data_IF_106123017772
#
_entry.id   IF_106123017772
#
_cell.length_a   1.000
_cell.length_b   1.000
_cell.length_c   1.000
_cell.angle_alpha   90.00
_cell.angle_beta   90.00
_cell.angle_gamma   90.00
#
_symmetry.space_group_name_H-M   'P 1'
#
loop_
_entity.id
_entity.type
_entity.pdbx_description
1 polymer ?
#
# COMPACT_ATOMS: atom_id res chain seq x y z
N UNK A 1 -2.76 10.02 -31.37
CA UNK A 1 -2.40 10.96 -30.38
C UNK A 1 -1.13 11.07 -30.49
N UNK A 2 -0.33 11.91 -31.27
CA UNK A 2 1.53 11.71 -31.22
C UNK A 2 1.75 11.91 -30.15
N UNK A 3 2.23 10.80 -29.97
CA UNK A 3 3.98 10.70 -28.81
C UNK A 3 4.95 11.56 -28.94
N UNK A 4 5.48 12.65 -28.15
CA UNK A 4 6.41 13.44 -27.86
C UNK A 4 7.39 12.76 -27.93
N UNK A 5 8.59 12.64 -28.54
CA UNK A 5 9.72 12.34 -27.40
C UNK A 5 10.28 13.62 -26.65
N UNK A 6 10.55 12.84 -25.60
CA UNK A 6 11.19 13.91 -24.59
C UNK A 6 13.02 14.33 -24.66
N UNK A 7 13.32 15.28 -24.11
CA UNK A 7 14.59 15.73 -24.82
C UNK A 7 15.58 15.25 -23.76
N UNK A 8 16.73 14.19 -24.32
CA UNK A 8 18.07 14.41 -24.04
C UNK A 8 18.16 15.27 -22.44
N UNK A 9 18.82 14.52 -21.03
CA UNK A 9 18.97 15.52 -20.36
C UNK A 9 20.43 15.35 -20.37
N UNK A 10 21.37 16.67 -19.86
CA UNK A 10 22.91 16.76 -19.99
C UNK A 10 23.02 16.07 -18.60
N UNK A 11 24.43 15.13 -18.65
CA UNK A 11 25.06 14.48 -17.57
C UNK A 11 25.82 15.90 -17.25
N UNK A 12 25.66 15.51 -15.42
CA UNK A 12 26.82 16.63 -14.88
C UNK A 12 27.85 15.59 -14.35
N UNK A 13 29.06 16.07 -14.26
CA UNK A 13 30.50 15.27 -13.70
C UNK A 13 29.97 15.47 -12.02
N UNK A 14 30.10 14.14 -11.47
CA UNK A 14 30.42 14.10 -10.31
C UNK A 14 31.38 14.73 -9.77
N UNK A 15 30.53 15.26 -8.14
CA UNK A 15 31.54 15.79 -7.30
C UNK A 15 31.54 14.01 -6.15
N UNK A 16 33.12 14.05 -5.52
CA UNK A 16 33.19 12.97 -5.03
C UNK A 16 32.65 12.64 -3.58
N UNK A 17 32.17 11.54 -2.96
CA UNK A 17 31.32 11.86 -1.43
C UNK A 17 32.22 11.95 -0.78
N UNK A 18 31.71 13.03 0.58
CA UNK A 18 32.42 12.74 1.90
C UNK A 18 31.71 11.87 2.40
N UNK A 19 32.58 10.85 3.19
CA UNK A 19 32.00 10.09 3.55
C UNK A 19 31.42 10.09 5.27
N UNK A 20 29.90 9.85 5.44
CA UNK A 20 29.17 9.96 6.41
C UNK A 20 29.45 9.29 7.32
N UNK A 21 29.26 8.96 8.76
CA UNK A 21 29.62 7.95 9.31
C UNK A 21 28.41 7.31 9.88
N UNK A 22 27.68 6.17 9.28
CA UNK A 22 26.60 5.64 8.95
C UNK A 22 26.67 4.41 9.98
N UNK A 23 26.53 5.22 11.48
CA UNK A 23 25.91 4.48 12.32
C UNK A 23 24.66 4.09 12.47
N UNK A 24 24.28 2.70 12.59
CA UNK A 24 23.30 2.32 12.88
C UNK A 24 22.61 2.48 14.53
N UNK A 25 21.51 2.80 14.89
CA UNK A 25 21.35 2.91 16.29
C UNK A 25 20.96 1.63 16.60
N UNK A 26 22.29 0.88 17.52
CA UNK A 26 22.29 -0.34 17.52
C UNK A 26 21.20 -0.68 18.62
N UNK A 27 20.31 -1.58 17.94
CA UNK A 27 18.58 -2.29 18.70
C UNK A 27 19.01 -2.46 20.27
N UNK A 28 18.95 -2.08 21.24
CA UNK A 28 19.08 -2.77 22.73
C UNK A 28 18.27 -4.15 22.81
N UNK A 29 19.24 -4.60 23.99
CA UNK A 29 18.74 -6.30 23.65
C UNK A 29 17.62 -5.83 24.77
N UNK A 30 15.98 -6.35 23.73
CA UNK A 30 14.96 -6.51 24.35
C UNK A 30 13.73 -5.71 23.31
N UNK A 31 14.21 -5.16 22.39
CA UNK A 31 13.19 -4.18 21.53
C UNK A 31 12.94 -4.99 20.27
N UNK A 32 11.44 -4.82 19.74
CA UNK A 32 11.35 -5.46 18.41
C UNK A 32 11.93 -4.34 17.37
N UNK A 33 12.21 -4.11 16.63
CA UNK A 33 12.81 -3.70 15.95
C UNK A 33 11.22 -2.74 15.21
N UNK A 34 11.37 -1.20 14.89
CA UNK A 34 10.38 -0.07 14.96
C UNK A 34 10.20 -0.47 13.29
N UNK A 35 11.12 -0.72 12.60
CA UNK A 35 11.08 -1.70 10.88
C UNK A 35 11.41 -2.71 10.97
N UNK A 36 10.41 -3.12 9.94
CA UNK A 36 11.22 -4.57 9.79
C UNK A 36 11.91 -5.05 8.61
N UNK A 37 12.74 -5.19 8.38
CA UNK A 37 13.96 -5.50 7.46
C UNK A 37 13.30 -6.76 6.42
N UNK A 38 13.47 -6.70 5.15
CA UNK A 38 13.53 -7.60 5.03
C UNK A 38 14.36 -9.01 4.50
N UNK A 39 14.48 -9.71 5.03
CA UNK A 39 16.02 -11.11 5.20
C UNK A 39 16.88 -10.96 3.55
N UNK A 40 15.87 -10.81 2.89
CA UNK A 40 16.94 -11.11 1.11
C UNK A 40 17.07 -9.77 0.90
N UNK A 41 17.62 -10.10 -0.52
CA UNK A 41 17.86 -8.87 -0.86
C UNK A 41 17.14 -8.24 -1.89
N UNK A 42 16.27 -7.06 -1.76
CA UNK A 42 15.61 -6.57 -2.52
C UNK A 42 15.39 -6.08 -4.23
N UNK A 43 17.37 -6.12 -4.23
CA UNK A 43 17.72 -5.74 -5.79
C UNK A 43 17.50 -6.50 -6.29
N UNK A 44 17.81 -7.78 -5.62
CA UNK A 44 17.38 -9.36 -6.69
C UNK A 44 15.98 -9.88 -6.36
N UNK A 45 14.80 -9.98 -5.77
CA UNK A 45 13.55 -10.48 -5.53
C UNK A 45 12.88 -9.76 -5.03
N UNK A 46 11.42 -9.26 -5.40
CA UNK A 46 10.34 -8.44 -4.80
C UNK A 46 9.90 -9.40 -3.41
N UNK A 47 9.71 -8.92 -2.64
CA UNK A 47 8.95 -9.80 -1.40
C UNK A 47 7.26 -9.73 -1.44
N UNK A 48 7.14 -9.02 -2.54
CA UNK A 48 5.35 -8.91 -2.53
C UNK A 48 5.52 -9.01 -4.47
N UNK A 49 4.23 -9.59 -4.96
CA UNK A 49 3.91 -9.56 -6.38
C UNK A 49 2.43 -9.41 -5.96
N UNK A 50 1.53 -8.34 -6.61
CA UNK A 50 0.62 -8.49 -7.10
C UNK A 50 0.40 -8.59 -8.31
N UNK A 51 -0.75 -9.48 -8.75
CA UNK A 51 -1.09 -9.59 -10.29
C UNK A 51 -2.47 -8.88 -10.43
N UNK A 52 -2.83 -8.34 -11.19
CA UNK A 52 -4.49 -7.88 -11.33
C UNK A 52 -4.55 -8.88 -12.89
N UNK A 53 -5.33 -9.98 -12.40
CA UNK A 53 -5.67 -11.20 -13.15
C UNK A 53 -6.65 -10.69 -14.34
N UNK A 54 -7.53 -9.75 -13.80
CA UNK A 54 -8.86 -9.58 -14.81
C UNK A 54 -8.54 -7.95 -14.45
N UNK A 55 -9.24 -6.94 -15.29
CA UNK A 55 -9.99 -5.84 -15.69
C UNK A 55 -11.67 -5.78 -14.88
N UNK A 56 -12.50 -7.21 -15.23
CA UNK A 56 -13.67 -7.33 -15.15
C UNK A 56 -14.07 -7.30 -13.92
N UNK A 57 -15.07 -6.40 -13.73
CA UNK A 57 -15.59 -5.68 -12.24
C UNK A 57 -17.13 -6.05 -12.32
N UNK A 58 -17.85 -6.08 -11.74
CA UNK A 58 -19.55 -5.52 -11.84
C UNK A 58 -19.26 -3.92 -11.22
N UNK A 59 -18.83 -3.48 -9.92
CA UNK A 59 -18.64 -2.78 -9.29
C UNK A 59 -17.89 -1.25 -10.02
N UNK A 60 -18.32 0.17 -10.28
CA UNK A 60 -17.94 1.07 -10.60
C UNK A 60 -17.12 2.04 -9.27
N UNK A 61 -16.48 1.74 -8.67
CA UNK A 61 -15.86 2.69 -7.82
C UNK A 61 -15.27 3.68 -7.74
N UNK A 62 -15.23 4.71 -7.36
CA UNK A 62 -14.62 6.36 -7.46
C UNK A 62 -13.36 6.47 -7.78
N UNK A 63 -12.53 5.23 -6.16
CA UNK A 63 -11.50 5.25 -6.58
C UNK A 63 -10.54 4.75 -6.99
N UNK A 64 -11.02 3.98 -8.16
CA UNK A 64 -10.46 2.57 -9.25
C UNK A 64 -9.63 3.06 -9.81
N UNK A 65 -8.26 2.38 -9.50
CA UNK A 65 -6.91 2.64 -10.41
C UNK A 65 -7.12 2.31 -11.60
N UNK A 66 -7.72 0.70 -11.18
CA UNK A 66 -8.09 -0.01 -12.42
C UNK A 66 -8.87 0.71 -13.98
N UNK A 67 -9.61 1.31 -13.72
CA UNK A 67 -10.42 1.56 -13.98
C UNK A 67 -11.71 0.24 -14.65
N UNK A 68 -11.83 -0.65 -13.96
CA UNK A 68 -12.45 -1.20 -14.20
C UNK A 68 -13.28 -1.05 -15.29
N UNK A 69 -13.91 -2.42 -15.66
CA UNK A 69 -15.03 -2.94 -16.58
C UNK A 69 -15.98 -3.44 -16.20
N UNK A 70 -17.21 -3.85 -16.76
CA UNK A 70 -18.01 -5.23 -16.55
C UNK A 70 -17.62 -6.77 -17.34
N UNK A 71 -16.30 -5.85 -18.40
CA UNK A 71 -16.12 -7.57 -19.08
C UNK A 71 -14.36 -7.33 -19.02
N UNK A 72 -14.07 -8.59 -19.04
CA UNK A 72 -12.63 -9.43 -19.25
C UNK A 72 -12.25 -7.86 -20.25
N UNK A 73 -10.91 -7.41 -20.10
CA UNK A 73 -10.22 -6.56 -21.09
C UNK A 73 -9.53 -7.29 -22.25
N UNK A 74 -8.96 -6.59 -23.29
CA UNK A 74 -8.47 -7.40 -24.41
C UNK A 74 -7.05 -7.82 -24.03
N UNK A 75 -6.18 -9.03 -24.44
CA UNK A 75 -5.02 -9.40 -24.23
C UNK A 75 -4.91 -9.94 -22.55
N UNK A 76 -5.60 -10.22 -21.82
CA UNK A 76 -5.52 -11.01 -20.53
C UNK A 76 -4.99 -11.86 -20.92
N UNK A 77 -3.58 -12.42 -19.79
CA UNK A 77 -3.31 -13.53 -19.55
C UNK A 77 -4.32 -14.79 -19.78
N UNK A 78 -3.72 -15.95 -20.77
CA UNK A 78 -4.44 -17.22 -20.30
C UNK A 78 -4.03 -17.99 -19.41
N UNK A 79 -4.78 -19.20 -19.29
CA UNK A 79 -4.39 -20.18 -18.45
C UNK A 79 -3.03 -20.55 -18.13
N UNK A 80 -2.40 -20.78 -19.15
CA UNK A 80 -0.99 -21.42 -19.46
C UNK A 80 -0.29 -20.12 -19.68
N UNK A 81 -0.71 -19.05 -19.19
CA UNK A 81 0.28 -18.05 -19.44
C UNK A 81 0.33 -18.11 -17.72
N UNK A 82 -0.45 -17.93 -17.30
CA UNK A 82 -0.79 -17.71 -15.76
C UNK A 82 0.35 -18.84 -14.99
N UNK A 83 -0.03 -19.71 -15.41
CA UNK A 83 1.09 -20.87 -14.90
C UNK A 83 2.62 -20.37 -15.27
N UNK A 84 2.99 -19.82 -16.48
CA UNK A 84 4.19 -19.42 -17.13
C UNK A 84 4.82 -18.17 -15.60
N UNK A 85 3.78 -16.99 -15.43
CA UNK A 85 3.87 -16.55 -14.49
C UNK A 85 4.16 -17.12 -13.31
N UNK A 86 3.38 -18.09 -12.78
CA UNK A 86 4.10 -18.66 -11.53
C UNK A 86 5.07 -19.01 -11.52
N UNK A 87 5.40 -20.16 -12.84
CA UNK A 87 6.37 -20.68 -12.85
C UNK A 87 8.26 -19.27 -12.71
N UNK A 88 7.68 -18.32 -13.11
CA UNK A 88 8.86 -17.29 -13.36
C UNK A 88 9.33 -16.89 -11.86
N UNK A 89 8.03 -16.96 -10.68
CA UNK A 89 8.07 -16.33 -9.42
C UNK A 89 8.78 -17.32 -8.39
N UNK A 90 8.22 -18.90 -9.17
CA UNK A 90 9.21 -19.56 -8.49
C UNK A 90 10.74 -20.39 -8.54
N UNK A 91 11.19 -19.44 -9.56
CA UNK A 91 12.15 -19.54 -9.90
C UNK A 91 13.55 -18.90 -9.17
N UNK A 92 12.87 -18.01 -8.44
CA UNK A 92 13.73 -17.48 -6.91
C UNK A 92 14.26 -18.72 -6.03
N UNK A 93 14.69 -18.05 -5.73
CA UNK A 93 15.34 -19.27 -4.23
C UNK A 93 14.16 -18.56 -3.02
N UNK A 94 14.10 -19.93 -2.16
CA UNK A 94 13.13 -19.52 -1.47
C UNK A 94 13.73 -19.01 -0.33
N UNK A 95 13.13 -17.98 0.21
CA UNK A 95 11.50 -18.04 0.38
C UNK A 95 11.14 -17.42 -0.91
N UNK A 96 9.98 -17.94 -1.34
CA UNK A 96 9.07 -16.78 -2.62
C UNK A 96 8.79 -15.62 -2.47
N UNK A 97 8.35 -14.81 -3.57
CA UNK A 97 7.58 -13.69 -3.41
C UNK A 97 6.33 -14.33 -3.08
N UNK A 98 5.66 -13.50 -1.85
CA UNK A 98 3.97 -13.24 -1.88
C UNK A 98 3.22 -12.92 -3.12
N UNK A 99 2.58 -13.78 -3.50
CA UNK A 99 1.54 -13.76 -4.92
C UNK A 99 0.30 -13.24 -4.24
N UNK A 100 -0.03 -12.56 -4.74
CA UNK A 100 -2.16 -11.37 -4.49
C UNK A 100 -2.33 -11.60 -5.87
N UNK A 101 -3.40 -12.09 -5.75
CA UNK A 101 -4.50 -12.39 -6.77
C UNK A 101 -5.19 -11.39 -6.54
N UNK A 102 -5.51 -9.78 -7.71
CA UNK A 102 -6.46 -8.97 -7.73
C UNK A 102 -7.27 -8.60 -8.89
N UNK A 103 -7.76 -7.34 -9.02
CA UNK A 103 -8.33 -7.22 -10.46
C UNK A 103 -9.24 -6.10 -10.61
N UNK A 104 -10.21 -6.20 -11.40
CA UNK A 104 -11.58 -5.26 -10.87
C UNK A 104 -12.09 -6.69 -9.74
N UNK A 105 -12.42 -7.44 -10.22
CA UNK A 105 -12.99 -8.53 -9.53
C UNK A 105 -12.23 -10.06 -9.89
N UNK A 106 -11.35 -10.27 -8.60
CA UNK A 106 -10.91 -11.56 -9.12
C UNK A 106 -11.96 -12.92 -9.49
N UNK A 107 -12.83 -13.05 -8.89
CA UNK A 107 -13.65 -14.28 -9.06
C UNK A 107 -14.30 -13.82 -10.74
N UNK A 108 -14.39 -12.75 -11.00
CA UNK A 108 -14.84 -12.37 -12.84
C UNK A 108 -13.67 -13.53 -13.46
N UNK A 109 -12.74 -14.02 -13.37
CA UNK A 109 -11.62 -14.73 -13.79
C UNK A 109 -12.27 -16.41 -13.73
N UNK A 110 -12.34 -17.08 -14.34
CA UNK A 110 -13.15 -18.49 -14.29
C UNK A 110 -12.26 -19.50 -13.89
N UNK A 111 -10.95 -19.61 -14.11
CA UNK A 111 -9.76 -20.23 -14.17
C UNK A 111 -8.92 -20.13 -12.75
N UNK A 112 -9.39 -19.11 -12.12
CA UNK A 112 -8.84 -18.72 -10.29
C UNK A 112 -8.44 -19.79 -10.03
N UNK A 113 -9.12 -20.51 -9.85
CA UNK A 113 -8.95 -21.83 -8.44
C UNK A 113 -7.77 -22.81 -9.09
N UNK A 114 -7.63 -23.11 -10.47
CA UNK A 114 -6.55 -23.27 -10.82
C UNK A 114 -5.37 -22.13 -10.87
N UNK A 115 -5.44 -21.51 -11.18
CA UNK A 115 -4.03 -20.63 -10.84
C UNK A 115 -3.66 -20.39 -9.28
N UNK A 116 -4.69 -20.60 -8.47
CA UNK A 116 -4.24 -20.60 -7.32
C UNK A 116 -3.67 -22.02 -6.89
N UNK A 117 -4.61 -22.76 -6.98
CA UNK A 117 -3.73 -24.59 -6.53
C UNK A 117 -2.59 -24.77 -7.31
N UNK A 118 -2.29 -24.02 -8.87
CA UNK A 118 -0.49 -24.42 -9.14
C UNK A 118 0.35 -23.24 -8.26
N UNK A 119 -0.45 -21.92 -8.03
CA UNK A 119 0.66 -21.34 -7.35
C UNK A 119 1.03 -22.15 -6.20
N UNK A 120 0.08 -22.50 -5.40
CA UNK A 120 0.19 -23.02 -3.79
C UNK A 120 1.00 -24.33 -4.03
N UNK A 121 0.53 -25.09 -5.10
CA UNK A 121 1.55 -26.65 -5.31
C UNK A 121 3.00 -26.09 -5.64
N UNK A 122 3.56 -25.35 -6.04
CA UNK A 122 4.27 -24.55 -6.22
C UNK A 122 5.57 -24.10 -4.92
N UNK A 123 4.54 -23.83 -4.22
CA UNK A 123 4.81 -23.17 -2.41
C UNK A 123 4.97 -21.90 -2.72
N UNK A 124 4.10 -21.39 -3.40
CA UNK A 124 3.85 -19.60 -3.24
C UNK A 124 2.76 -19.61 -1.39
N UNK A 125 3.09 -18.79 -1.08
CA UNK A 125 1.62 -18.16 -0.50
C UNK A 125 1.22 -17.09 -1.42
N UNK A 126 0.21 -17.59 -1.17
CA UNK A 126 -1.29 -16.88 -2.12
C UNK A 126 -2.08 -15.86 -1.48
N UNK A 127 -3.10 -14.98 -1.70
CA UNK A 127 -3.62 -14.45 -1.49
C UNK A 127 -4.88 -13.71 -2.57
N UNK A 128 -5.75 -13.47 -2.14
CA UNK A 128 -6.79 -12.73 -3.15
C UNK A 128 -7.49 -11.79 -2.64
N UNK A 129 -7.50 -10.67 -3.36
CA UNK A 129 -8.24 -9.22 -3.34
C UNK A 129 -9.07 -9.22 -3.81
N UNK A 130 -10.65 -10.01 -3.16
CA UNK A 130 -12.22 -9.80 -4.21
C UNK A 130 -12.78 -8.83 -3.99
N UNK A 131 -13.50 -8.33 -4.89
CA UNK A 131 -14.53 -7.02 -4.56
C UNK A 131 -15.81 -8.46 -4.20
N UNK A 132 -16.61 -7.61 -3.35
CA UNK A 132 -18.20 -8.02 -2.94
C UNK A 132 -19.09 -7.33 -3.68
N UNK A 133 -19.19 -8.51 -4.72
CA UNK A 133 -20.37 -8.54 -6.10
C UNK A 133 -20.91 -9.47 -5.96
N UNK A 134 -22.02 -10.29 -6.71
CA UNK A 134 -22.68 -10.85 -6.53
C UNK A 134 -21.88 -12.88 -7.16
N UNK A 135 -20.83 -12.29 -7.31
CA UNK A 135 -19.91 -13.16 -7.31
C UNK A 135 -19.16 -13.85 -6.19
N UNK A 136 -19.30 -13.51 -5.00
CA UNK A 136 -19.10 -13.52 -3.67
C UNK A 136 -19.80 -14.38 -3.04
N UNK A 137 -19.74 -15.60 -3.51
CA UNK A 137 -20.72 -16.94 -2.34
C UNK A 137 -20.10 -17.23 -1.31
N UNK A 138 -20.37 -18.33 -1.22
CA UNK A 138 -19.96 -19.17 0.05
C UNK A 138 -19.19 -20.23 -0.15
N UNK A 139 -20.02 -21.11 -1.81
CA UNK A 139 -19.02 -22.05 -2.44
C UNK A 139 -18.14 -22.01 -2.71
N UNK A 140 -17.83 -20.53 -3.78
CA UNK A 140 -16.62 -19.92 -4.33
C UNK A 140 -15.52 -19.51 -3.37
N UNK A 141 -15.88 -18.98 -2.30
CA UNK A 141 -15.00 -18.77 -1.00
C UNK A 141 -14.45 -19.74 -0.30
N UNK A 142 -15.51 -20.84 0.12
CA UNK A 142 -14.69 -22.78 -0.07
C UNK A 142 -13.69 -23.39 -1.18
N UNK A 143 -14.44 -22.88 -2.50
CA UNK A 143 -13.05 -23.19 -3.16
C UNK A 143 -12.00 -22.87 -2.83
N UNK A 144 -11.76 -21.44 -3.36
CA UNK A 144 -10.60 -20.72 -3.18
C UNK A 144 -10.08 -21.02 -1.92
N UNK A 145 -10.27 -20.54 -0.79
CA UNK A 145 -9.84 -21.88 0.61
C UNK A 145 -9.32 -23.38 0.54
N UNK A 146 -9.65 -24.05 0.19
CA UNK A 146 -9.55 -25.42 -0.63
C UNK A 146 -8.10 -25.28 -1.27
N UNK A 147 -8.70 -24.50 -2.69
CA UNK A 147 -6.82 -24.49 -3.11
C UNK A 147 -5.67 -23.86 -2.60
N UNK A 148 -6.43 -23.17 -1.10
CA UNK A 148 -4.85 -22.88 -0.40
C UNK A 148 -4.77 -21.58 -0.33
N UNK A 149 -5.86 -20.33 -0.26
CA UNK A 149 -5.56 -19.48 0.32
C UNK A 149 -5.16 -19.03 1.44
N UNK A 150 -4.33 -18.24 1.93
CA UNK A 150 -4.10 -17.96 3.15
C UNK A 150 -4.87 -17.09 3.82
N UNK A 151 -5.12 -16.01 3.03
CA UNK A 151 -5.80 -14.40 3.46
C UNK A 151 -6.69 -13.78 2.34
N UNK A 152 -7.81 -13.48 2.40
CA UNK A 152 -8.52 -12.38 1.55
C UNK A 152 -8.14 -10.88 2.10
N UNK A 153 -8.36 -10.11 1.19
CA UNK A 153 -8.32 -8.60 1.50
C UNK A 153 -9.78 -8.02 0.93
N UNK A 154 -10.49 -7.70 1.82
CA UNK A 154 -12.11 -6.94 1.57
C UNK A 154 -11.72 -5.61 1.71
N UNK A 155 -12.92 -5.01 1.20
CA UNK A 155 -12.62 -3.64 1.31
C UNK A 155 -13.93 -2.54 1.73
N UNK A 156 -13.65 -1.96 2.77
CA UNK A 156 -14.67 -0.93 3.27
C UNK A 156 -14.39 0.37 3.58
N UNK A 157 -14.74 1.08 2.63
CA UNK A 157 -14.41 2.70 2.38
C UNK A 157 -15.48 3.55 2.90
N UNK A 158 -16.34 3.13 3.65
CA UNK A 158 -17.02 4.06 4.65
C UNK A 158 -17.45 3.39 5.52
N UNK A 159 -17.71 4.32 6.96
CA UNK A 159 -18.24 3.75 8.59
C UNK A 159 -19.59 3.47 8.07
N UNK A 160 -20.11 4.40 6.86
CA UNK A 160 -21.51 3.61 6.53
C UNK A 160 -22.04 3.09 5.37
N UNK A 161 -23.74 2.88 5.47
CA UNK A 161 -23.71 2.29 4.54
C UNK A 161 -23.49 3.66 3.08
N UNK A 162 -24.31 4.65 3.63
CA UNK A 162 -24.65 5.95 2.29
C UNK A 162 -22.80 6.49 1.80
N UNK A 163 -21.64 5.92 2.43
CA UNK A 163 -20.67 6.39 2.26
C UNK A 163 -20.07 5.36 1.29
N UNK A 164 -20.05 4.11 2.06
CA UNK A 164 -19.46 2.73 1.06
C UNK A 164 -20.37 2.66 0.12
N UNK A 165 -21.24 2.61 -0.11
CA UNK A 165 -22.24 2.71 -1.32
C UNK A 165 -22.06 3.42 -2.60
N UNK A 166 -21.78 4.85 -1.41
CA UNK A 166 -21.59 5.73 -3.14
C UNK A 166 -20.08 5.60 -3.46
N UNK A 167 -19.27 5.56 -2.45
CA UNK A 167 -17.78 5.14 -2.72
C UNK A 167 -17.52 4.02 -3.62
N UNK A 168 -18.33 2.95 -3.90
CA UNK A 168 -18.40 1.59 -4.30
C UNK A 168 -18.78 1.84 -5.63
N UNK A 169 -19.91 2.81 -5.86
CA UNK A 169 -21.48 2.99 -7.18
C UNK A 169 -21.92 1.82 -7.10
N UNK A 170 -21.92 1.06 -6.14
CA UNK A 170 -23.19 -0.57 -5.86
C UNK A 170 -24.28 0.00 -4.54
N UNK A 171 -25.43 0.36 -4.56
CA UNK A 171 -26.41 -0.04 -3.52
C UNK A 171 -26.26 -1.38 -2.52
N UNK A 172 -26.25 -0.93 -1.57
CA UNK A 172 -26.22 -2.68 -1.05
C UNK A 172 -24.97 -3.19 -0.52
N UNK A 173 -23.47 -2.41 -1.01
CA UNK A 173 -22.28 -3.03 -1.34
C UNK A 173 -21.94 -3.28 0.67
N UNK A 174 -22.20 -2.44 1.44
CA UNK A 174 -21.86 -1.95 2.68
C UNK A 174 -22.54 -3.48 3.65
N UNK A 175 -23.74 -3.49 3.30
CA UNK A 175 -24.18 -5.10 3.92
C UNK A 175 -23.64 -5.85 3.51
N UNK A 176 -23.61 -6.53 2.09
CA UNK A 176 -22.98 -7.38 1.90
C UNK A 176 -21.48 -7.54 1.74
N UNK A 177 -20.88 -6.56 2.22
CA UNK A 177 -19.57 -6.66 2.57
C UNK A 177 -19.43 -7.10 4.22
N UNK A 178 -20.14 -6.32 5.17
CA UNK A 178 -20.52 -6.99 6.70
C UNK A 178 -21.02 -8.73 6.76
N UNK A 179 -21.95 -8.96 5.94
CA UNK A 179 -22.46 -10.23 5.63
C UNK A 179 -20.89 -11.04 5.16
N UNK A 180 -20.15 -10.62 4.31
CA UNK A 180 -19.12 -11.49 3.59
C UNK A 180 -18.28 -11.87 4.59
N UNK A 181 -18.02 -10.88 5.46
CA UNK A 181 -17.14 -10.67 6.88
C UNK A 181 -17.71 -11.61 7.91
N UNK A 182 -18.59 -11.75 7.96
CA UNK A 182 -19.50 -12.55 9.30
C UNK A 182 -19.35 -14.03 8.18
N UNK A 183 -19.14 -14.45 7.21
CA UNK A 183 -19.21 -15.75 6.18
C UNK A 183 -17.89 -16.26 6.47
N UNK A 184 -16.69 -15.39 6.08
CA UNK A 184 -15.44 -15.49 6.12
C UNK A 184 -14.94 -16.29 7.59
N UNK A 185 -15.90 -15.22 8.68
CA UNK A 185 -15.34 -15.92 10.47
C UNK A 185 -16.47 -17.12 10.32
N UNK A 186 -16.91 -17.54 10.09
CA UNK A 186 -17.55 -18.78 10.16
C UNK A 186 -16.78 -19.70 9.28
N UNK A 187 -16.41 -19.37 8.33
CA UNK A 187 -15.63 -20.39 7.91
C UNK A 187 -14.26 -20.24 7.81
N UNK A 188 -13.82 -19.64 9.32
CA UNK A 188 -12.31 -19.60 9.29
C UNK A 188 -11.34 -19.16 8.38
N UNK A 189 -11.71 -18.51 7.82
CA UNK A 189 -10.91 -17.49 6.96
C UNK A 189 -10.54 -16.28 6.93
N UNK A 190 -9.47 -15.95 6.96
CA UNK A 190 -8.53 -15.06 7.28
C UNK A 190 -8.75 -13.93 7.17
N UNK A 191 -9.04 -12.61 6.87
CA UNK A 191 -8.90 -11.58 6.30
C UNK A 191 -8.53 -10.28 6.86
N UNK A 192 -8.36 -9.25 6.36
CA UNK A 192 -7.79 -8.07 6.11
C UNK A 192 -8.86 -7.24 5.95
N UNK A 193 -9.33 -5.64 6.70
CA UNK A 193 -10.16 -4.64 5.95
C UNK A 193 -8.99 -3.42 5.15
N UNK A 194 -9.26 -3.60 4.42
CA UNK A 194 -8.95 -2.20 3.25
C UNK A 194 -9.70 -0.95 2.94
N UNK A 195 -8.74 -0.05 3.46
CA UNK A 195 -9.70 1.24 3.41
C UNK A 195 -9.13 2.28 2.57
N UNK A 196 -9.63 3.06 1.67
CA UNK A 196 -9.04 4.52 0.74
C UNK A 196 -9.49 5.42 1.51
N UNK A 197 -8.51 6.53 2.03
CA UNK A 197 -8.83 7.97 2.89
C UNK A 197 -8.98 8.74 1.34
N UNK A 198 -9.84 9.37 1.74
CA UNK A 198 -9.86 10.70 0.96
C UNK A 198 -10.62 11.58 1.45
N UNK A 199 -10.46 13.09 0.79
CA UNK A 199 -11.08 14.28 1.88
C UNK A 199 -12.65 13.67 2.47
N UNK A 200 -13.15 13.20 1.09
CA UNK A 200 -14.69 12.94 1.29
C UNK A 200 -14.80 11.31 2.35
N UNK A 201 -14.31 10.70 2.98
CA UNK A 201 -14.28 9.94 4.25
C UNK A 201 -13.79 9.77 5.42
N UNK A 202 -12.48 10.84 5.40
CA UNK A 202 -11.83 10.59 6.70
C UNK A 202 -12.56 11.46 7.76
N UNK A 203 -13.75 11.82 7.98
CA UNK A 203 -14.06 11.86 8.93
C UNK A 203 -14.73 10.25 9.58
N UNK A 204 -15.12 9.10 8.86
CA UNK A 204 -15.51 8.26 8.97
C UNK A 204 -14.71 7.33 9.36
N UNK A 205 -13.09 7.70 9.27
CA UNK A 205 -12.29 6.69 9.90
C UNK A 205 -12.45 5.59 11.14
N UNK A 206 -12.65 7.26 12.36
CA UNK A 206 -13.12 6.54 13.53
C UNK A 206 -14.11 5.14 13.56
N UNK A 207 -15.53 4.91 12.98
CA UNK A 207 -16.26 4.22 12.56
C UNK A 207 -15.52 2.68 11.72
N UNK A 208 -14.68 3.25 10.64
CA UNK A 208 -14.58 2.16 10.24
C UNK A 208 -13.40 1.88 10.82
N UNK A 209 -12.34 2.52 11.65
CA UNK A 209 -11.65 1.43 12.74
C UNK A 209 -12.53 0.65 13.50
N UNK A 210 -13.44 0.47 14.28
CA UNK A 210 -14.41 0.24 14.75
C UNK A 210 -14.92 -0.94 14.36
N UNK A 211 -15.69 -0.61 13.23
CA UNK A 211 -16.38 -1.83 11.89
C UNK A 211 -15.02 -2.58 12.08
N UNK A 212 -13.82 -2.60 11.57
CA UNK A 212 -12.70 -3.73 11.36
C UNK A 212 -12.23 -4.54 12.55
N UNK A 213 -12.38 -3.49 13.68
CA UNK A 213 -12.44 -4.47 15.26
C UNK A 213 -13.82 -5.43 14.97
N UNK A 214 -15.26 -4.91 14.87
CA UNK A 214 -16.14 -5.87 15.39
C UNK A 214 -16.35 -6.59 14.39
N UNK A 215 -16.01 -6.76 13.09
CA UNK A 215 -15.97 -7.46 12.40
C UNK A 215 -14.80 -8.88 12.25
N UNK A 216 -14.21 -9.01 12.89
CA UNK A 216 -12.71 -9.23 13.28
C UNK A 216 -11.73 -9.56 12.26
N UNK A 217 -11.58 -8.49 11.44
CA UNK A 217 -10.38 -8.54 10.84
C UNK A 217 -9.12 -8.74 11.56
N UNK A 218 -8.11 -9.13 10.93
CA UNK A 218 -6.77 -9.54 11.41
C UNK A 218 -5.97 -8.46 11.66
N UNK A 219 -6.49 -7.44 10.32
CA UNK A 219 -5.69 -6.09 10.50
C UNK A 219 -6.24 -4.76 9.48
N UNK A 220 -6.51 -3.97 10.18
CA UNK A 220 -7.16 -2.51 9.41
C UNK A 220 -6.11 -2.07 8.79
N UNK A 221 -6.18 -1.77 6.85
CA UNK A 221 -4.92 -1.50 5.75
C UNK A 221 -5.63 -0.77 5.12
N UNK A 222 -4.86 0.38 5.41
CA UNK A 222 -5.06 1.60 4.99
C UNK A 222 -4.25 2.36 3.94
N UNK A 223 -5.01 2.30 2.73
CA UNK A 223 -4.16 3.26 1.86
C UNK A 223 -4.74 4.97 1.76
N UNK A 224 -3.68 5.63 1.69
CA UNK A 224 -3.92 6.83 1.09
C UNK A 224 -4.01 7.22 -0.49
N UNK A 225 -4.78 7.85 -0.65
CA UNK A 225 -5.01 7.99 -2.23
C UNK A 225 -4.22 8.59 -2.79
N UNK A 226 -3.98 7.98 -4.19
CA UNK A 226 -3.36 8.29 -5.21
C UNK A 226 -3.85 8.71 -5.65
N UNK A 227 -3.88 9.97 -6.68
CA UNK A 227 -4.77 10.15 -8.11
C UNK A 227 -4.45 9.77 -8.91
N UNK A 228 -4.75 8.44 -9.38
CA UNK A 228 -4.49 8.23 -10.77
C UNK A 228 -6.27 6.87 -10.95
N UNK A 229 -6.09 6.77 -12.26
CA UNK A 229 -7.22 6.49 -12.79
C UNK A 229 -8.68 6.86 -12.67
N UNK A 230 -9.92 6.50 -12.02
CA UNK A 230 -10.65 6.94 -11.78
C UNK A 230 -10.93 7.85 -10.23
N UNK A 231 -9.63 7.58 -9.29
CA UNK A 231 -9.21 8.21 -7.95
C UNK A 231 -8.83 9.42 -8.37
N UNK A 232 -8.27 10.00 -9.98
CA UNK A 232 -7.92 11.20 -10.05
C UNK A 232 -8.89 12.01 -9.98
N UNK A 233 -9.81 12.11 -9.66
CA UNK A 233 -11.01 12.71 -9.49
C UNK A 233 -11.35 13.01 -8.28
N UNK A 234 -10.65 12.45 -6.91
CA UNK A 234 -10.99 12.61 -5.75
C UNK A 234 -10.22 13.50 -5.22
N UNK A 235 -10.35 14.17 -4.27
CA UNK A 235 -9.27 14.89 -3.24
C UNK A 235 -9.17 14.14 -2.13
N UNK A 236 -7.49 14.29 -2.37
CA UNK A 236 -6.49 14.18 -1.38
C UNK A 236 -6.58 15.12 0.20
N UNK A 237 -6.45 14.14 0.90
CA UNK A 237 -5.55 14.75 2.21
C UNK A 237 -4.61 16.00 2.29
N UNK A 238 -4.59 16.42 2.37
CA UNK A 238 -3.84 17.46 2.59
C UNK A 238 -2.24 17.08 3.09
N UNK A 239 -1.07 17.51 3.20
CA UNK A 239 -0.01 16.87 3.74
C UNK A 239 -0.03 17.23 5.53
N UNK A 240 -0.66 18.03 6.24
CA UNK A 240 -1.01 17.78 7.23
C UNK A 240 -1.81 17.06 7.75
N UNK A 241 -2.83 17.01 7.35
CA UNK A 241 -3.87 16.18 7.31
C UNK A 241 -3.72 14.77 7.51
N UNK A 242 -3.12 14.26 6.57
CA UNK A 242 -1.75 12.85 6.04
C UNK A 242 -1.37 12.67 7.21
N UNK A 243 -0.59 13.67 7.93
CA UNK A 243 0.28 13.38 9.00
C UNK A 243 -0.61 13.12 10.34
N UNK A 244 -1.55 13.69 10.63
CA UNK A 244 -2.52 13.77 11.25
C UNK A 244 -2.99 12.50 11.76
N UNK A 245 -3.48 12.06 10.54
CA UNK A 245 -4.41 10.80 10.08
C UNK A 245 -2.41 9.61 10.97
N UNK A 246 -1.63 10.05 10.00
CA UNK A 246 -1.20 9.07 10.30
C UNK A 246 -0.43 8.57 11.50
N UNK A 247 -0.28 9.67 12.70
CA UNK A 247 -0.12 9.58 13.70
C UNK A 247 -1.55 9.12 14.89
N UNK A 248 -2.56 9.46 13.93
CA UNK A 248 -3.86 8.67 14.41
C UNK A 248 -3.54 7.31 14.55
N UNK A 249 -3.59 6.66 13.72
CA UNK A 249 -3.20 5.17 13.15
C UNK A 249 -2.23 4.53 14.18
N UNK A 250 -1.01 5.06 14.20
CA UNK A 250 -0.17 4.57 14.89
C UNK A 250 -0.67 4.71 16.45
N UNK A 251 -1.05 5.35 16.82
CA UNK A 251 -1.73 5.52 18.64
C UNK A 251 -2.57 4.70 18.85
N UNK A 252 -3.59 4.21 17.29
CA UNK A 252 -4.88 3.16 17.36
C UNK A 252 -3.78 1.45 17.29
N UNK A 253 -2.77 1.55 16.98
CA UNK A 253 -2.08 0.17 16.47
C UNK A 253 -2.06 -1.06 17.37
N UNK A 254 -2.34 -0.66 19.09
CA UNK A 254 -2.57 -1.11 19.77
C UNK A 254 -3.59 -2.00 20.21
N UNK A 255 -4.76 -1.68 19.49
CA UNK A 255 -6.22 -2.16 19.40
C UNK A 255 -6.28 -3.14 17.90
N UNK A 256 -5.70 -3.02 16.93
CA UNK A 256 -5.75 -3.83 15.95
C UNK A 256 -4.72 -3.99 15.42
N UNK A 257 -3.90 -4.62 14.56
CA UNK A 257 -2.99 -4.63 13.68
C UNK A 257 -3.02 -3.33 12.46
N UNK A 258 -2.31 -2.29 12.20
CA UNK A 258 -2.43 -1.27 11.34
C UNK A 258 -1.09 -1.60 10.16
N UNK A 259 -1.61 -1.45 9.14
CA UNK A 259 -0.67 -1.43 7.48
C UNK A 259 -1.33 -0.21 6.87
N UNK A 260 0.08 0.20 6.54
CA UNK A 260 -0.09 1.43 5.44
C UNK A 260 0.19 1.03 4.25
N UNK A 261 -0.26 1.41 2.78
CA UNK A 261 0.04 2.09 1.36
C UNK A 261 -0.17 3.31 1.03
N UNK A 262 1.04 3.42 0.36
CA UNK A 262 1.51 5.05 -0.29
C UNK A 262 1.19 5.62 1.22
N UNK A 263 1.63 5.57 2.29
CA UNK A 263 2.05 6.11 3.36
C UNK A 263 3.37 5.89 3.97
N UNK A 264 4.51 5.17 3.28
CA UNK A 264 5.83 4.80 4.34
C UNK A 264 5.87 6.20 5.26
N UNK A 265 5.80 7.56 5.27
CA UNK A 265 5.84 7.89 6.70
C UNK A 265 5.78 7.48 7.77
N UNK A 266 4.44 6.62 7.44
CA UNK A 266 4.12 5.56 8.91
C UNK A 266 5.50 5.29 9.16
N UNK A 267 6.32 4.53 8.87
CA UNK A 267 7.45 4.26 9.29
C UNK A 267 8.72 5.70 10.27
N UNK A 268 8.43 6.46 9.32
CA UNK A 268 9.03 7.37 10.34
C UNK A 268 8.36 8.19 11.30
N UNK A 269 7.00 7.93 11.48
CA UNK A 269 6.34 8.09 12.53
C UNK A 269 6.52 7.24 13.89
N UNK A 270 6.34 5.63 13.19
CA UNK A 270 7.21 5.26 14.54
C UNK A 270 8.55 5.37 14.91
N UNK A 271 9.55 6.09 14.54
CA UNK A 271 10.52 6.20 14.79
C UNK A 271 10.34 7.59 15.86
N UNK A 272 9.81 8.18 15.23
CA UNK A 272 9.67 9.86 16.37
C UNK A 272 8.73 9.64 17.48
N UNK A 273 7.73 8.33 17.57
CA UNK A 273 7.34 8.12 18.57
C UNK A 273 7.88 7.56 19.65
N UNK A 274 8.55 6.69 19.42
CA UNK A 274 9.85 6.09 20.06
C UNK A 274 10.95 6.95 20.75
N UNK A 275 11.29 7.94 19.67
CA UNK A 275 12.55 8.92 20.02
C UNK A 275 11.45 9.78 21.56
N UNK A 276 10.35 10.35 21.23
CA UNK A 276 9.56 10.71 22.34
C UNK A 276 9.02 9.75 23.81
N UNK A 277 9.13 8.20 23.39
CA UNK A 277 8.63 7.82 24.64
C UNK A 277 10.26 7.85 25.50
N UNK A 278 11.13 7.60 25.02
CA UNK A 278 12.71 7.50 24.86
C UNK A 278 13.14 9.05 25.66
N UNK A 279 12.23 9.71 25.68
CA UNK A 279 12.74 11.02 25.94
C UNK A 279 13.56 11.99 25.35
N UNK A 280 13.83 11.67 23.70
CA UNK A 280 14.90 12.05 23.13
C UNK A 280 14.95 13.01 22.06
N UNK A 281 12.98 13.45 22.15
CA UNK A 281 12.38 14.05 21.30
C UNK A 281 11.30 14.75 21.91
N UNK A 282 10.62 15.58 21.33
CA UNK A 282 9.75 16.28 22.35
C UNK A 282 8.31 15.75 21.23
N UNK A 283 7.10 16.14 22.02
CA UNK A 283 6.13 15.48 21.20
C UNK A 283 6.02 16.48 20.10
N UNK A 284 5.26 16.42 18.67
CA UNK A 284 4.82 17.27 18.19
C UNK A 284 3.75 17.58 18.49
N UNK A 285 3.06 18.88 17.81
CA UNK A 285 1.60 19.69 18.06
C UNK A 285 1.02 18.84 17.12
N UNK A 286 -0.13 18.13 16.64
CA UNK A 286 -0.82 17.95 16.18
C UNK A 286 -1.95 19.06 15.88
N UNK A 287 -2.88 18.57 14.57
CA UNK A 287 -3.38 19.10 13.92
C UNK A 287 -4.89 18.65 14.74
N UNK A 288 -5.71 19.61 13.83
CA UNK A 288 -7.23 19.65 14.24
C UNK A 288 -7.89 18.26 13.72
N UNK A 289 -7.46 17.57 12.96
CA UNK A 289 -7.79 16.62 12.46
C UNK A 289 -7.60 15.31 13.14
N UNK A 290 -6.22 14.98 13.64
CA UNK A 290 -5.70 14.14 14.69
C UNK A 290 -6.66 14.85 16.35
N UNK A 291 -7.40 15.70 16.87
CA UNK A 291 -7.84 15.82 17.87
C UNK A 291 -9.08 15.30 17.50
N UNK A 292 -10.00 15.53 16.44
CA UNK A 292 -11.33 15.00 16.45
C UNK A 292 -11.10 13.48 16.07
N UNK A 293 -10.73 12.98 15.21
CA UNK A 293 -10.09 11.30 15.34
C UNK A 293 -10.11 10.85 16.10
N UNK A 294 -9.24 11.48 17.32
CA UNK A 294 -8.83 10.80 18.73
C UNK A 294 -10.25 10.85 19.25
N UNK A 295 -10.72 11.82 19.53
CA UNK A 295 -11.64 11.98 20.42
C UNK A 295 -13.38 11.10 19.67
N UNK A 296 -13.65 11.20 18.35
CA UNK A 296 -14.83 9.96 17.79
C UNK A 296 -13.94 8.60 18.41
N UNK A 297 -12.83 8.44 18.24
CA UNK A 297 -12.38 7.15 18.44
C UNK A 297 -12.21 6.86 19.71
N UNK A 298 -12.32 7.99 20.89
CA UNK A 298 -12.59 7.59 22.33
C UNK A 298 -13.96 7.26 22.65
N UNK A 299 -14.55 8.33 22.05
CA UNK A 299 -15.95 8.05 22.55
C UNK A 299 -16.86 6.56 21.69
N UNK A 300 -16.48 5.90 20.65
CA UNK A 300 -16.53 4.77 19.99
C UNK A 300 -15.91 3.63 20.70
N UNK A 301 -15.00 3.70 20.91
CA UNK A 301 -13.97 2.57 21.29
C UNK A 301 -13.57 2.62 23.12
N UNK A 302 -13.93 3.43 23.46
CA UNK A 302 -13.45 3.93 24.77
C UNK A 302 -11.82 4.34 24.94
N UNK A 303 -11.80 5.55 25.88
CA UNK A 303 -10.34 5.61 26.28
C UNK A 303 -8.99 4.60 26.30
N UNK A 304 -9.79 4.04 27.39
CA UNK A 304 -8.77 2.75 27.75
C UNK A 304 -8.68 1.14 27.04
N UNK A 305 -7.35 1.03 26.15
CA UNK A 305 -7.00 -0.37 25.54
C UNK A 305 -7.17 -1.41 26.67
N UNK A 306 -8.52 -2.11 26.52
CA UNK A 306 -8.41 -3.27 27.88
C UNK A 306 -7.79 -4.19 27.65
N UNK A 307 -7.40 -4.61 26.29
CA UNK A 307 -6.46 -5.83 25.57
C UNK A 307 -5.51 -5.89 24.36
N UNK A 308 -4.38 -4.82 24.93
CA UNK A 308 -3.23 -4.23 23.99
C UNK A 308 -2.75 -5.38 23.21
N UNK A 309 -2.69 -5.37 22.14
CA UNK A 309 -1.85 -6.12 21.30
C UNK A 309 -0.40 -5.11 21.03
N UNK A 310 0.36 -5.97 20.59
CA UNK A 310 1.94 -5.57 19.98
C UNK A 310 1.51 -5.08 18.90
N UNK A 311 1.79 -3.64 18.57
CA UNK A 311 2.02 -3.01 17.36
C UNK A 311 2.65 -3.79 16.34
N UNK A 312 1.74 -3.83 14.88
CA UNK A 312 2.51 -4.20 13.78
C UNK A 312 3.63 -3.42 13.43
N UNK A 313 5.00 -3.98 13.37
CA UNK A 313 5.95 -3.54 12.98
C UNK A 313 5.88 -3.13 11.56
N UNK A 314 5.91 -1.88 10.98
CA UNK A 314 5.80 -1.65 9.36
C UNK A 314 7.31 -2.65 8.98
N UNK A 315 6.56 -2.95 7.65
CA UNK A 315 7.77 -3.50 6.59
C UNK A 315 8.40 -1.87 5.68
N UNK A 316 9.89 -2.76 5.70
CA UNK A 316 10.61 -1.86 5.20
C UNK A 316 10.45 -2.00 3.54
N UNK A 317 9.60 -1.82 2.59
CA UNK A 317 9.04 -1.74 1.43
C UNK A 317 8.36 -0.73 0.59
N UNK A 318 8.76 -0.79 -0.74
CA UNK A 318 7.87 0.56 -1.41
C UNK A 318 7.68 -0.07 -2.88
N UNK A 319 7.15 1.21 -3.39
CA UNK A 319 6.64 1.01 -4.66
C UNK A 319 8.34 0.49 -5.67
N UNK A 320 8.12 -0.64 -6.41
CA UNK A 320 9.31 -1.30 -6.68
C UNK A 320 11.11 -1.57 -5.80
N UNK A 321 10.54 -1.46 -4.53
CA UNK A 321 11.48 -1.90 -3.90
C UNK A 321 11.01 -3.20 -2.53
N UNK A 322 11.07 -4.54 -3.52
CA UNK A 322 10.50 -5.62 -2.13
C UNK A 322 8.81 -5.41 -2.98
N UNK A 323 8.04 -4.61 -3.98
CA UNK A 323 7.40 -4.77 -4.31
C UNK A 323 7.31 -4.76 -5.83
N UNK A 324 6.18 -5.34 -6.75
CA UNK A 324 6.15 -5.43 -8.08
C UNK A 324 4.30 -5.49 -8.57
N UNK A 325 3.80 -4.92 -9.26
CA UNK A 325 2.51 -5.54 -9.75
C UNK A 325 2.66 -5.52 -11.80
N UNK A 326 1.86 -6.52 -11.95
CA UNK A 326 1.42 -7.17 -13.17
C UNK A 326 0.19 -7.02 -13.29
N UNK A 327 0.07 -6.67 -14.05
CA UNK A 327 -1.42 -6.39 -14.78
C UNK A 327 -1.63 -7.33 -15.86
N UNK A 328 -3.58 -7.86 -16.08
CA UNK A 328 -3.65 -8.20 -16.98
C UNK A 328 -3.41 -8.90 -18.30
N UNK A 329 -2.20 -8.00 -18.99
CA UNK A 329 -1.74 -8.53 -20.18
C UNK A 329 -0.32 -9.04 -19.78
N UNK A 330 -0.14 -8.96 -18.48
CA UNK A 330 1.34 -9.62 -18.52
C UNK A 330 2.97 -8.47 -18.39
N UNK A 331 1.82 -7.15 -18.31
CA UNK A 331 2.89 -5.86 -18.28
C UNK A 331 3.32 -5.43 -17.15
N UNK A 332 4.73 -5.17 -16.54
CA UNK A 332 5.39 -5.06 -15.43
C UNK A 332 5.54 -3.62 -15.01
N UNK A 333 5.00 -3.53 -13.76
CA UNK A 333 5.23 -1.91 -13.04
C UNK A 333 5.45 -1.92 -11.83
N UNK A 334 6.30 -0.78 -11.09
CA UNK A 334 6.93 -0.80 -9.81
C UNK A 334 5.51 -1.17 -8.77
N UNK A 335 4.23 -0.22 -8.57
CA UNK A 335 3.13 -0.66 -8.24
C UNK A 335 2.03 -0.83 -9.31
N UNK A 336 1.10 -0.56 -8.95
CA UNK A 336 -0.37 -0.53 -9.23
C UNK A 336 -0.73 0.59 -9.53
N UNK A 337 -0.36 1.87 -8.96
CA UNK A 337 -0.33 3.05 -8.45
C UNK A 337 0.71 3.93 -9.26
N UNK A 338 1.65 3.34 -9.61
CA UNK A 338 2.85 4.03 -10.55
C UNK A 338 2.77 3.35 -12.04
N UNK A 339 2.55 3.92 -12.49
CA UNK A 339 1.78 3.39 -14.08
C UNK A 339 3.12 3.48 -15.27
N UNK A 340 4.32 3.63 -14.41
CA UNK A 340 5.45 3.22 -15.14
C UNK A 340 6.12 1.73 -15.62
N UNK A 341 5.77 2.11 -17.45
CA UNK A 341 5.69 0.29 -17.59
C UNK A 341 7.46 -0.26 -17.43
N UNK A 342 7.46 -1.45 -17.20
CA UNK A 342 9.15 -1.46 -16.66
C UNK A 342 9.41 -2.68 -18.02
N UNK A 343 8.61 -3.39 -18.77
CA UNK A 343 8.54 -4.63 -19.72
C UNK A 343 7.73 -5.50 -19.05
N UNK A 344 7.37 -6.61 -20.22
CA UNK A 344 6.46 -7.57 -20.41
C UNK A 344 6.38 -9.25 -19.89
N UNK A 345 6.24 -9.77 -19.19
CA UNK A 345 6.65 -11.10 -19.13
C UNK A 345 6.49 -12.10 -20.03
N UNK A 346 5.92 -11.72 -21.32
CA UNK A 346 5.93 -12.25 -22.65
C UNK A 346 6.71 -12.19 -23.50
N UNK A 347 7.32 -11.15 -23.09
CA UNK A 347 9.13 -10.70 -24.14
C UNK A 347 10.29 -11.44 -23.10
N UNK A 348 9.94 -10.98 -21.77
CA UNK A 348 11.43 -10.91 -20.81
C UNK A 348 11.17 -11.67 -19.43
N UNK A 349 11.50 -12.59 -19.28
CA UNK A 349 10.99 -13.31 -17.57
C UNK A 349 11.46 -12.19 -16.30
N UNK A 350 9.84 -12.23 -16.01
CA UNK A 350 9.64 -11.53 -14.96
C UNK A 350 10.68 -10.81 -13.63
N UNK A 351 12.14 -12.00 -13.35
CA UNK A 351 13.16 -11.53 -12.32
C UNK A 351 14.26 -10.64 -12.94
N UNK A 352 14.31 -10.89 -14.76
CA UNK A 352 14.91 -10.00 -15.10
C UNK A 352 14.27 -8.65 -15.34
N UNK A 353 13.18 -8.12 -15.50
CA UNK A 353 12.47 -7.55 -15.42
C UNK A 353 12.67 -6.41 -14.07
N UNK A 354 12.73 -7.13 -13.17
CA UNK A 354 12.38 -6.52 -12.06
C UNK A 354 13.68 -6.19 -11.76
N UNK A 355 14.99 -6.85 -11.76
CA UNK A 355 16.79 -6.99 -11.87
C UNK A 355 16.96 -5.40 -12.49
N UNK A 356 16.83 -5.52 -13.50
CA UNK A 356 17.13 -5.27 -15.28
C UNK A 356 16.88 -3.55 -15.43
N UNK A 357 15.68 -3.46 -15.19
CA UNK A 357 14.78 -2.19 -15.45
C UNK A 357 15.24 -1.04 -14.47
N UNK A 358 15.76 0.34 -15.31
CA UNK A 358 16.31 1.51 -14.76
C UNK A 358 15.16 1.73 -13.74
N UNK A 359 13.78 1.71 -14.04
CA UNK A 359 13.01 2.21 -13.31
C UNK A 359 12.94 1.38 -11.56
N UNK A 360 13.16 0.00 -11.65
CA UNK A 360 13.47 -0.30 -10.76
C UNK A 360 14.97 -0.36 -10.17
N UNK A 361 15.64 -0.15 -10.86
CA UNK A 361 16.88 0.69 -9.97
C UNK A 361 16.69 1.89 -9.69
N UNK A 362 16.38 2.47 -9.85
CA UNK A 362 16.09 3.91 -9.59
C UNK A 362 15.29 3.87 -8.23
N UNK A 363 14.26 3.53 -8.32
CA UNK A 363 13.49 3.29 -7.10
C UNK A 363 13.83 2.41 -5.30
N UNK A 364 14.95 1.35 -5.93
CA UNK A 364 15.95 1.11 -4.60
C UNK A 364 16.87 2.07 -4.11
N UNK A 365 17.48 3.14 -5.24
CA UNK A 365 18.54 4.08 -4.80
C UNK A 365 17.86 5.15 -3.94
N UNK A 366 17.77 5.41 -2.44
CA UNK A 366 17.10 6.34 -2.16
C UNK A 366 17.87 7.32 -2.48
N UNK A 367 19.54 7.04 -2.57
CA UNK A 367 20.02 8.71 -2.71
C UNK A 367 20.11 9.04 -3.96
N UNK A 368 19.31 8.74 -4.91
CA UNK A 368 18.58 8.97 -6.35
C UNK A 368 17.40 9.89 -6.00
N UNK A 369 16.80 9.96 -4.88
CA UNK A 369 15.76 11.10 -4.93
C UNK A 369 15.89 12.19 -4.73
N UNK A 370 15.11 13.41 -5.29
CA UNK A 370 15.59 14.84 -5.44
C UNK A 370 14.83 15.88 -4.14
N UNK A 371 14.99 16.65 -4.10
CA UNK A 371 14.25 17.48 -3.31
C UNK A 371 14.04 17.31 -1.76
N UNK A 372 13.52 17.40 -1.15
CA UNK A 372 13.27 17.22 0.40
C UNK A 372 13.53 15.54 0.57
N UNK A 373 12.59 14.71 -0.42
CA UNK A 373 13.16 12.87 0.34
C UNK A 373 14.05 12.82 0.44
N UNK A 374 15.23 13.23 -1.17
CA UNK A 374 16.41 13.21 -1.11
C UNK A 374 17.29 13.56 -0.04
N UNK A 375 17.49 14.89 0.82
CA UNK A 375 17.72 15.72 1.65
C UNK A 375 17.48 14.62 2.96
N UNK A 376 16.13 14.01 3.19
CA UNK A 376 15.78 13.31 4.44
C UNK A 376 16.05 12.45 5.15
N UNK A 377 16.41 12.82 6.23
CA UNK A 377 17.03 11.84 7.57
C UNK A 377 16.60 10.32 7.42
N UNK A 378 15.45 9.80 6.86
CA UNK A 378 14.64 9.19 7.22
C UNK A 378 14.70 8.45 5.52
N UNK A 379 15.08 8.90 4.79
CA UNK A 379 14.95 8.30 3.27
C UNK A 379 14.69 7.20 2.82
N UNK A 380 15.94 6.05 3.52
CA UNK A 380 16.39 4.90 3.46
C UNK A 380 15.19 3.95 4.13
N UNK A 381 14.91 4.35 5.11
CA UNK A 381 13.45 3.64 5.44
C UNK A 381 12.01 4.39 5.23
N UNK A 382 11.77 5.20 4.54
CA UNK A 382 10.23 6.07 4.48
C UNK A 382 10.51 6.03 2.42
N UNK A 383 11.88 7.19 2.07
CA UNK A 383 11.81 7.40 0.73
C UNK A 383 10.25 8.29 0.06
N UNK A 384 9.10 8.17 0.54
CA UNK A 384 7.92 9.34 0.16
C UNK A 384 7.26 7.75 -0.65
N UNK A 385 6.06 8.38 -0.53
CA UNK A 385 5.30 7.72 -1.46
C UNK A 385 5.59 7.97 -3.53
N UNK A 386 5.83 6.89 -4.02
CA UNK A 386 7.07 7.34 -5.25
C UNK A 386 5.45 7.29 -6.18
N UNK A 387 4.70 6.59 -6.18
CA UNK A 387 3.36 6.95 -6.79
C UNK A 387 2.90 7.89 -6.36
N UNK A 388 2.55 9.03 -5.58
CA UNK A 388 2.14 9.88 -5.44
C UNK A 388 3.18 11.23 -5.42
N UNK A 389 4.25 11.18 -5.47
CA UNK A 389 5.00 11.79 -6.22
C UNK A 389 4.86 11.40 -8.01
N UNK A 390 5.14 10.75 -8.82
CA UNK A 390 5.22 10.33 -10.14
C UNK A 390 3.31 10.92 -10.59
N UNK A 391 2.90 10.95 -9.37
CA UNK A 391 1.28 11.74 -9.87
C UNK A 391 0.94 12.88 -9.83
N UNK A 392 1.77 13.57 -9.20
CA UNK A 392 1.88 14.83 -8.65
C UNK A 392 2.61 15.59 -9.40
N UNK A 393 3.66 15.19 -9.66
CA UNK A 393 4.98 16.12 -10.57
C UNK A 393 5.32 15.11 -11.89
N UNK A 394 4.98 14.42 -11.99
CA UNK A 394 5.57 13.50 -13.13
C UNK A 394 6.74 12.60 -13.26
N UNK A 395 7.81 13.03 -11.85
CA UNK A 395 8.60 12.41 -11.89
C UNK A 395 8.85 11.89 -10.30
N UNK A 396 8.75 10.40 -10.89
CA UNK A 396 9.02 9.14 -9.15
C UNK A 396 10.00 9.21 -8.63
N UNK A 397 11.21 10.07 -8.98
CA UNK A 397 12.51 10.23 -8.07
C UNK A 397 12.01 11.58 -7.74
N UNK A 398 11.18 12.53 -7.48
CA UNK A 398 10.80 13.85 -6.98
C UNK A 398 10.49 13.79 -4.97
N UNK A 399 10.32 14.76 -4.77
CA UNK A 399 9.73 14.87 -2.94
C UNK A 399 8.48 14.68 -3.30
N UNK A 400 7.69 13.63 -2.44
CA UNK A 400 6.59 13.36 -2.15
C UNK A 400 6.07 14.59 -1.89
N UNK A 401 5.08 15.13 -2.83
CA UNK A 401 4.71 16.55 -1.54
C UNK A 401 3.00 16.39 -1.30
N UNK A 402 2.89 15.09 -0.58
CA UNK A 402 1.67 14.78 0.67
C UNK A 402 2.85 14.69 1.71
N UNK A 403 3.51 14.82 1.98
CA UNK A 403 4.49 14.54 3.12
C UNK A 403 4.55 16.27 3.61
N UNK A 404 4.29 16.06 5.40
CA UNK A 404 4.60 17.60 5.76
C UNK A 404 5.76 17.74 6.30
N UNK A 405 6.61 16.46 6.90
CA UNK A 405 7.63 16.10 7.29
C UNK A 405 8.70 17.26 6.37
N UNK A 406 9.70 18.13 7.53
CA UNK A 406 10.38 19.51 6.80
C UNK A 406 11.90 18.71 7.18
N UNK A 407 12.88 18.00 6.76
CA UNK A 407 14.28 17.42 7.27
C UNK A 407 14.64 18.75 7.67
N UNK A 408 15.82 18.47 8.77
CA UNK A 408 16.52 19.50 9.46
C UNK A 408 17.61 20.26 8.42
N UNK A 409 17.34 21.62 8.48
CA UNK A 409 18.35 22.29 7.22
C UNK A 409 18.34 22.43 5.77
N UNK A 410 16.75 22.11 5.68
CA UNK A 410 16.06 21.69 4.69
C UNK A 410 15.84 23.06 4.09
N UNK A 411 16.10 23.55 2.98
CA UNK A 411 15.70 25.48 2.35
C UNK A 411 14.80 25.31 1.17
N UNK A 412 14.48 24.21 0.60
CA UNK A 412 14.20 24.25 -0.70
C UNK A 412 12.84 24.65 -0.78
N UNK A 413 11.71 23.86 -1.85
CA UNK A 413 10.54 24.03 -2.00
C UNK A 413 9.54 23.07 -1.35
N UNK A 414 8.59 23.91 -0.15
CA UNK A 414 7.79 23.03 0.11
C UNK A 414 6.49 22.57 -0.13
N UNK A 415 5.84 21.62 0.31
CA UNK A 415 4.13 21.48 -0.24
C UNK A 415 3.39 22.86 0.72
N UNK A 416 2.03 23.39 -0.66
CA UNK A 416 1.39 24.14 -0.11
C UNK A 416 0.83 23.54 1.32
N UNK A 417 0.73 24.72 2.21
CA UNK A 417 0.15 24.47 3.21
C UNK A 417 1.33 24.10 4.44
N UNK A 418 2.44 23.82 4.32
CA UNK A 418 3.56 22.93 5.34
C UNK A 418 4.05 24.44 5.49
N UNK A 419 3.99 24.62 6.73
CA UNK A 419 5.55 25.57 7.45
C UNK A 419 6.70 25.20 7.22
N UNK A 420 7.57 26.43 7.14
CA UNK A 420 9.21 26.32 7.09
C UNK A 420 9.82 25.77 8.27
N UNK A 421 9.32 26.08 9.24
CA UNK A 421 9.69 25.25 10.82
C UNK A 421 9.23 23.99 10.77
N UNK A 422 8.43 23.40 9.71
CA UNK A 422 7.96 22.09 10.24
C UNK A 422 7.11 22.20 10.89
N UNK A 423 6.15 20.76 11.25
CA UNK A 423 5.42 20.45 12.57
C UNK A 423 6.00 20.64 13.74
N UNK A 424 5.39 22.05 14.62
CA UNK A 424 5.71 22.72 15.76
C UNK A 424 6.00 21.22 16.86
N UNK A 425 7.00 21.39 17.82
CA UNK A 425 7.33 20.77 18.83
C UNK A 425 6.09 21.49 20.10
N UNK A 426 5.79 20.67 21.02
CA UNK A 426 5.42 20.71 22.20
C UNK A 426 6.47 21.45 22.95
#
# INVERSE_FOLDING_TARGET
>A
MTITKHPDHPTRPGSAPTGHPGGHPGGHPGHSPLVREIKHDLNNKPFIVIWEVTRACALVCQHCRAEAQHHAAPGQLTNAQGHELIDQLTSYERPYPMLILTGGDCFERPDLVDLIEYGVSKGLHVSISPSVTPLFTRDRVKAVQEAGVSMMSMSLDGGSAATHDAFRGFPGTFDHTVEACHMLRELGMKFQLNTVFTAKNIHEAPQMLKNAIDLGAMMFYTFMLVPTGRGAQLDMLSPLEREDVLYWLHDNSTRIAIKTTEAPQYRRIAFQRDAVRQGKERPVRHGELYEWLTRETNELLGETITEPRPPRTPLAINSGSGFAFIDHTGDVYPSGFLPIHCGSIKETPFPEIYRGSPVFQGLRNPNGFSGKCGACNFNHFCGGSRSTAYALTGDYLASDPSCAYVPPGYDGELPEGVPAEGIPQI
#
